data_IF_019996189711
#
_entry.id   IF_019996189711
#
_cell.length_a   1.000
_cell.length_b   1.000
_cell.length_c   1.000
_cell.angle_alpha   90.00
_cell.angle_beta   90.00
_cell.angle_gamma   90.00
#
_symmetry.space_group_name_H-M   'P 1'
#
loop_
_entity.id
_entity.type
_entity.pdbx_description
1 polymer ?
#
# COMPACT_ATOMS: atom_id res chain seq x y z
N UNK A 1 42.90 -27.84 8.80
CA UNK A 1 41.38 -27.29 8.82
C UNK A 1 40.74 -26.02 9.23
N UNK A 2 41.41 -24.85 8.75
CA UNK A 2 40.99 -23.56 9.45
C UNK A 2 39.49 -23.71 8.67
N UNK A 3 38.79 -23.51 10.31
CA UNK A 3 37.42 -23.07 10.28
C UNK A 3 37.33 -21.64 10.16
N UNK A 4 37.15 -20.66 8.77
CA UNK A 4 36.86 -19.44 8.58
C UNK A 4 35.60 -19.51 9.80
N UNK A 5 35.67 -19.14 10.34
CA UNK A 5 34.13 -18.12 10.92
C UNK A 5 34.05 -17.18 10.42
N UNK A 6 33.02 -17.16 8.98
CA UNK A 6 32.32 -16.29 8.69
C UNK A 6 31.40 -15.47 9.38
N UNK A 7 32.14 -14.13 9.97
CA UNK A 7 31.14 -13.77 10.81
C UNK A 7 30.68 -12.99 9.50
N UNK A 8 28.66 -12.97 9.37
CA UNK A 8 27.71 -12.27 8.80
C UNK A 8 27.63 -10.74 9.35
N UNK A 9 27.62 -9.89 8.32
CA UNK A 9 28.45 -8.61 8.85
C UNK A 9 26.83 -8.15 9.41
N UNK A 10 26.83 -7.45 10.71
CA UNK A 10 26.12 -6.69 11.21
C UNK A 10 25.61 -5.71 10.77
N UNK A 11 24.19 -4.99 10.88
CA UNK A 11 23.38 -3.79 10.39
C UNK A 11 23.08 -3.57 11.68
N UNK A 12 21.93 -2.47 11.73
CA UNK A 12 21.35 -1.56 12.63
C UNK A 12 20.57 -0.88 11.29
N UNK A 13 18.87 -1.56 11.94
CA UNK A 13 17.89 -0.34 10.86
C UNK A 13 17.28 0.12 12.49
N UNK A 14 17.13 1.37 12.18
CA UNK A 14 16.23 2.07 12.87
C UNK A 14 15.30 2.75 12.20
N UNK A 15 13.98 2.55 13.13
CA UNK A 15 12.50 2.51 12.62
C UNK A 15 12.10 1.78 12.02
N UNK A 16 10.86 0.98 12.05
CA UNK A 16 9.73 0.53 11.46
C UNK A 16 8.95 0.58 10.75
N UNK A 17 9.22 1.34 10.17
CA UNK A 17 7.85 1.54 9.01
C UNK A 17 8.65 0.87 7.97
N UNK A 18 7.58 1.07 6.45
CA UNK A 18 7.71 0.87 5.69
C UNK A 18 8.98 0.37 5.01
N UNK A 19 10.23 1.57 5.08
CA UNK A 19 10.79 1.83 4.75
C UNK A 19 12.17 0.85 4.93
N UNK A 20 12.19 0.98 6.93
CA UNK A 20 13.09 0.58 7.54
C UNK A 20 12.93 -1.62 7.69
N UNK A 21 11.26 -1.84 7.25
CA UNK A 21 11.39 -3.14 7.08
C UNK A 21 11.84 -3.86 5.89
N UNK A 22 11.14 -2.82 4.91
CA UNK A 22 11.77 -3.55 3.49
C UNK A 22 13.90 -3.55 3.70
N UNK A 23 14.04 -2.13 4.44
CA UNK A 23 15.60 -2.43 4.42
C UNK A 23 15.82 -3.74 5.31
N UNK A 24 15.14 -4.02 5.78
CA UNK A 24 15.90 -4.86 7.06
C UNK A 24 15.68 -6.29 6.52
N UNK A 25 14.33 -6.46 5.87
CA UNK A 25 13.95 -7.66 5.17
C UNK A 25 15.37 -7.67 3.86
N UNK A 26 15.00 -7.33 2.96
CA UNK A 26 16.47 -7.05 1.97
C UNK A 26 17.61 -7.29 2.20
N UNK A 27 18.13 -6.97 3.67
CA UNK A 27 19.47 -7.13 4.24
C UNK A 27 19.95 -8.26 4.74
N UNK A 28 18.34 -8.62 5.59
CA UNK A 28 18.24 -10.20 6.16
C UNK A 28 18.46 -11.53 4.69
N UNK A 29 17.82 -11.27 4.22
CA UNK A 29 17.98 -12.15 3.15
C UNK A 29 19.42 -12.31 1.96
N UNK A 30 19.98 -10.89 2.15
CA UNK A 30 21.56 -11.15 1.65
C UNK A 30 22.38 -11.61 2.83
N UNK A 31 22.07 -12.43 3.82
CA UNK A 31 23.14 -12.67 4.84
C UNK A 31 23.51 -12.01 6.13
N UNK A 32 22.90 -10.55 5.96
CA UNK A 32 22.99 -9.81 6.98
C UNK A 32 22.98 -10.46 8.34
N UNK A 33 23.34 -9.86 8.98
CA UNK A 33 22.47 -10.11 11.12
C UNK A 33 22.35 -9.03 11.25
N UNK A 34 20.39 -8.50 10.72
CA UNK A 34 19.96 -7.28 10.94
C UNK A 34 19.14 -7.06 12.50
N UNK A 35 19.45 -5.87 13.07
CA UNK A 35 18.63 -5.92 14.09
C UNK A 35 17.93 -4.33 13.87
N UNK A 36 16.82 -4.64 13.95
CA UNK A 36 15.82 -3.26 13.97
C UNK A 36 15.25 -2.84 14.72
N UNK A 37 15.37 -1.60 15.08
CA UNK A 37 14.99 -1.06 16.52
C UNK A 37 13.79 0.25 16.30
N UNK A 38 12.88 -0.26 17.18
CA UNK A 38 11.53 0.42 16.83
C UNK A 38 11.51 1.71 18.24
N UNK A 39 10.97 2.63 18.23
CA UNK A 39 10.98 3.71 19.52
C UNK A 39 9.40 3.51 19.92
N UNK A 40 8.54 2.93 19.39
CA UNK A 40 7.00 2.25 19.31
C UNK A 40 6.85 1.32 20.04
N UNK A 41 5.75 0.76 21.09
CA UNK A 41 5.68 -0.61 21.23
C UNK A 41 5.30 -1.40 19.59
N UNK A 42 4.37 -0.85 19.10
CA UNK A 42 4.05 -1.71 17.36
C UNK A 42 4.75 -0.99 16.25
N UNK A 43 5.21 -2.05 15.65
CA UNK A 43 5.76 -1.75 14.51
C UNK A 43 4.79 -1.33 13.50
N UNK A 44 5.01 -0.79 12.24
CA UNK A 44 4.43 -0.56 10.72
C UNK A 44 4.75 1.12 11.13
N UNK A 45 5.11 2.02 11.97
CA UNK A 45 5.05 3.50 11.57
C UNK A 45 3.56 4.49 11.67
N UNK A 46 3.63 5.20 10.17
CA UNK A 46 2.26 5.30 9.77
C UNK A 46 1.14 4.71 9.44
N UNK A 47 1.63 3.75 9.07
CA UNK A 47 0.55 2.18 8.79
C UNK A 47 0.08 1.36 9.80
N UNK A 48 0.94 1.64 11.04
CA UNK A 48 0.50 1.09 12.14
C UNK A 48 -0.97 0.74 12.24
N UNK A 49 -1.29 -0.48 13.15
CA UNK A 49 -2.93 -0.16 13.84
C UNK A 49 -3.04 0.42 14.97
N UNK A 50 -3.98 1.16 15.76
CA UNK A 50 -4.41 1.28 16.75
C UNK A 50 -5.61 0.10 17.12
N UNK A 51 -5.38 -0.21 18.14
CA UNK A 51 -6.22 -1.34 18.63
C UNK A 51 -6.82 -0.80 20.44
N UNK A 52 -7.88 -0.69 20.81
CA UNK A 52 -8.85 0.03 21.75
C UNK A 52 -9.68 -0.55 22.23
N UNK A 53 -10.56 -0.74 23.38
CA UNK A 53 -11.47 -1.28 24.00
C UNK A 53 -12.61 -2.26 23.07
N UNK A 54 -11.43 -3.22 22.66
CA UNK A 54 -11.55 -4.33 21.18
C UNK A 54 -11.84 -3.51 19.93
N UNK A 55 -11.54 -2.19 19.37
CA UNK A 55 -11.96 -1.94 18.53
C UNK A 55 -10.24 -1.69 17.43
N UNK A 56 -10.24 -1.76 16.24
CA UNK A 56 -9.04 -1.90 15.44
C UNK A 56 -9.26 -0.47 14.56
N UNK A 57 -8.20 0.28 14.42
CA UNK A 57 -8.02 1.47 13.45
C UNK A 57 -7.02 1.66 12.74
N UNK A 58 -6.86 2.08 11.71
CA UNK A 58 -5.40 1.91 10.72
C UNK A 58 -5.54 3.76 10.70
N UNK A 59 -4.35 3.48 11.09
CA UNK A 59 -3.20 4.77 11.30
C UNK A 59 -3.16 5.92 10.56
N UNK A 60 -3.49 5.01 9.16
CA UNK A 60 -2.75 5.77 8.19
C UNK A 60 -3.89 5.90 6.47
N UNK A 61 -3.64 5.54 5.47
CA UNK A 61 -3.99 4.92 4.78
C UNK A 61 -4.82 3.80 4.71
N UNK A 62 -6.35 4.33 4.51
CA UNK A 62 -7.38 3.39 4.57
C UNK A 62 -7.80 2.34 3.63
N UNK A 63 -6.63 2.87 2.45
CA UNK A 63 -6.67 2.31 1.47
C UNK A 63 -5.45 1.61 0.54
N UNK A 64 -5.28 0.49 0.25
CA UNK A 64 -4.61 -0.36 -0.38
C UNK A 64 -3.83 0.18 -1.30
N UNK A 65 -2.72 1.17 -1.21
CA UNK A 65 -2.22 1.75 -2.67
C UNK A 65 -0.83 1.17 -3.19
N UNK A 66 -0.97 0.85 -4.63
CA UNK A 66 0.26 0.43 -5.24
C UNK A 66 0.42 -0.96 -4.89
N UNK A 67 -0.82 -2.21 -5.27
CA UNK A 67 -0.68 -3.60 -5.20
C UNK A 67 0.39 -3.85 -5.80
N UNK A 68 0.99 -3.56 -6.69
CA UNK A 68 2.07 -3.98 -7.87
C UNK A 68 3.16 -3.72 -7.04
N UNK A 69 3.53 -3.06 -5.83
CA UNK A 69 4.67 -2.82 -5.37
C UNK A 69 4.80 -3.58 -4.12
N UNK A 70 4.13 -3.93 -3.92
CA UNK A 70 3.98 -5.23 -2.83
C UNK A 70 3.89 -6.25 -3.21
N UNK A 71 3.31 -6.71 -4.31
CA UNK A 71 3.81 -8.14 -5.26
C UNK A 71 5.19 -8.17 -5.69
N UNK A 72 6.00 -6.91 -6.01
CA UNK A 72 7.32 -6.93 -6.49
C UNK A 72 7.84 -6.93 -4.88
N UNK A 73 7.78 -6.44 -3.88
CA UNK A 73 8.36 -6.60 -2.93
C UNK A 73 8.41 -8.14 -2.24
N UNK A 74 6.84 -8.84 -2.03
CA UNK A 74 7.02 -9.79 -2.08
C UNK A 74 7.63 -11.09 -3.00
N UNK A 75 7.69 -10.47 -4.10
CA UNK A 75 8.47 -11.89 -5.14
C UNK A 75 10.11 -11.33 -4.80
N UNK A 76 10.32 -10.70 -4.49
CA UNK A 76 11.83 -10.56 -4.17
C UNK A 76 12.31 -11.81 -3.21
N UNK A 77 11.14 -12.07 -2.11
CA UNK A 77 11.38 -13.48 -1.21
C UNK A 77 10.90 -14.92 -2.10
N UNK A 78 10.49 -14.75 -3.21
CA UNK A 78 9.99 -15.75 -4.30
C UNK A 78 8.68 -16.21 -2.87
N UNK A 79 8.17 -15.16 -2.55
CA UNK A 79 6.52 -15.04 -2.19
C UNK A 79 5.49 -13.92 -2.68
N UNK A 80 4.03 -14.53 -2.46
CA UNK A 80 2.92 -13.76 -3.22
C UNK A 80 2.48 -13.23 -2.06
N UNK A 81 1.76 -11.95 -2.22
CA UNK A 81 0.66 -11.15 -1.21
C UNK A 81 -0.21 -11.91 -0.84
N UNK A 82 -1.03 -12.58 -1.74
CA UNK A 82 -2.23 -13.65 -0.54
C UNK A 82 -1.31 -14.40 -0.36
N UNK A 83 -0.50 -15.22 -0.01
CA UNK A 83 0.81 -16.19 1.02
C UNK A 83 0.24 -15.29 2.66
N UNK A 84 -0.18 -14.47 2.71
CA UNK A 84 0.19 -13.45 3.63
C UNK A 84 -1.37 -12.57 4.03
N UNK A 85 -2.08 -12.64 3.36
CA UNK A 85 -3.66 -11.81 3.24
C UNK A 85 -4.11 -11.86 1.83
N UNK A 86 -5.44 -11.82 2.47
CA UNK A 86 -6.28 -11.41 0.75
C UNK A 86 -6.87 -9.79 0.78
N UNK A 87 -6.33 -9.49 -0.22
CA UNK A 87 -7.07 -8.09 -1.26
C UNK A 87 -9.05 -8.50 -1.80
N UNK A 88 -10.07 -7.53 -1.27
CA UNK A 88 -10.72 -7.73 -1.69
C UNK A 88 -11.45 -6.31 -2.33
N UNK A 89 -12.03 -6.10 -3.78
CA UNK A 89 -12.00 -4.84 -3.99
C UNK A 89 -13.42 -4.67 -3.94
N UNK A 90 -13.77 -3.72 -3.39
CA UNK A 90 -15.06 -2.92 -2.87
C UNK A 90 -15.88 -2.54 -3.90
N UNK A 91 -17.27 -2.67 -4.00
CA UNK A 91 -17.97 -2.60 -5.51
C UNK A 91 -19.24 -2.35 -3.99
N UNK A 92 -19.73 -0.70 -4.16
CA UNK A 92 -18.88 0.65 -4.96
C UNK A 92 -17.68 0.75 -3.61
N UNK A 93 -17.24 1.51 -4.17
CA UNK A 93 -15.32 2.08 -4.00
C UNK A 93 -15.77 2.49 -2.25
N UNK A 94 -16.66 3.56 -2.61
CA UNK A 94 -16.63 4.45 -1.37
C UNK A 94 -18.52 5.55 -1.45
N UNK A 95 -18.46 5.65 -0.50
CA UNK A 95 -19.40 6.67 -0.48
C UNK A 95 -19.15 8.04 0.14
N UNK A 96 -19.74 9.45 -0.64
CA UNK A 96 -18.78 10.67 -0.08
C UNK A 96 -20.53 10.87 0.57
N UNK A 97 -20.27 11.74 1.89
CA UNK A 97 -21.67 11.94 2.41
C UNK A 97 -21.52 13.09 3.18
N UNK A 98 -22.45 14.63 2.01
CA UNK A 98 -22.08 15.70 1.70
C UNK A 98 -23.49 16.55 3.28
N UNK A 99 -24.07 15.15 3.61
CA UNK A 99 -25.04 15.94 4.78
C UNK A 99 -25.87 14.72 5.27
N UNK A 100 -27.41 15.14 6.06
CA UNK A 100 -28.27 14.02 6.24
C UNK A 100 -28.64 13.07 5.26
N UNK A 101 -28.74 13.80 3.69
CA UNK A 101 -29.94 13.45 3.09
C UNK A 101 -28.94 13.36 1.69
N UNK A 102 -28.06 13.18 1.51
CA UNK A 102 -27.12 13.56 0.21
C UNK A 102 -25.53 12.73 0.48
N UNK A 103 -25.95 11.92 -0.18
CA UNK A 103 -24.92 11.07 -0.71
C UNK A 103 -24.55 10.18 -2.11
N UNK A 104 -23.18 10.36 -2.43
CA UNK A 104 -23.00 10.26 -3.58
C UNK A 104 -21.64 8.80 -3.39
N UNK A 105 -22.37 7.94 -4.12
CA UNK A 105 -21.70 6.18 -3.87
C UNK A 105 -20.61 6.19 -5.37
N UNK A 106 -19.95 5.98 -5.25
CA UNK A 106 -18.79 6.28 -5.80
C UNK A 106 -18.39 4.59 -6.54
N UNK A 107 -18.97 4.12 -7.83
CA UNK A 107 -18.59 2.59 -8.06
C UNK A 107 -16.91 2.52 -8.52
N UNK A 108 -16.65 1.30 -8.27
CA UNK A 108 -15.23 0.78 -8.58
C UNK A 108 -14.81 0.91 -10.14
N UNK A 109 -15.99 0.93 -10.63
CA UNK A 109 -15.47 0.48 -12.43
C UNK A 109 -15.84 1.65 -13.03
N UNK A 110 -14.54 1.48 -13.69
CA UNK A 110 -14.42 2.79 -14.64
C UNK A 110 -15.40 3.21 -15.46
N UNK A 111 -16.25 2.17 -16.52
CA UNK A 111 -17.40 2.80 -17.11
C UNK A 111 -18.36 3.60 -16.09
N UNK A 112 -19.02 2.94 -15.07
CA UNK A 112 -20.08 3.02 -14.16
C UNK A 112 -19.35 4.79 -13.81
N UNK A 113 -18.42 5.07 -13.36
CA UNK A 113 -17.74 6.35 -13.03
C UNK A 113 -17.71 7.20 -13.85
N UNK A 114 -17.31 6.82 -15.29
CA UNK A 114 -17.54 8.11 -16.65
C UNK A 114 -19.30 8.05 -16.62
N UNK A 115 -19.91 7.05 -16.29
CA UNK A 115 -21.56 7.38 -16.69
C UNK A 115 -21.95 8.41 -15.48
N UNK A 116 -21.49 8.05 -13.84
CA UNK A 116 -21.72 8.89 -12.59
C UNK A 116 -21.57 10.11 -13.44
N UNK A 117 -20.58 10.72 -13.83
CA UNK A 117 -19.83 12.04 -13.93
C UNK A 117 -20.65 12.59 -14.88
N UNK A 118 -20.93 11.63 -16.01
CA UNK A 118 -22.18 12.48 -17.38
C UNK A 118 -22.89 12.84 -16.75
N UNK A 119 -23.94 12.21 -15.41
CA UNK A 119 -25.58 12.29 -14.65
C UNK A 119 -24.89 13.73 -14.59
N UNK A 120 -23.64 14.23 -13.77
CA UNK A 120 -23.51 15.04 -13.10
C UNK A 120 -23.53 16.72 -14.27
N UNK A 121 -22.94 16.48 -15.15
CA UNK A 121 -22.24 17.81 -15.98
C UNK A 121 -21.93 16.92 -17.58
N UNK A 122 -22.53 17.44 -18.58
CA UNK A 122 -22.49 16.66 -20.04
C UNK A 122 -21.11 17.14 -20.25
N UNK A 123 -20.34 15.92 -20.56
CA UNK A 123 -18.87 15.55 -21.11
C UNK A 123 -17.81 15.51 -20.32
N UNK A 124 -18.15 15.46 -18.62
CA UNK A 124 -17.53 15.21 -17.74
C UNK A 124 -16.96 14.09 -17.88
N UNK A 125 -17.51 12.61 -17.85
CA UNK A 125 -17.52 11.12 -18.39
C UNK A 125 -15.88 11.43 -19.59
N UNK A 126 -15.89 12.17 -20.52
CA UNK A 126 -14.81 12.40 -21.36
C UNK A 126 -13.72 12.89 -20.64
N UNK A 127 -13.69 13.87 -19.68
CA UNK A 127 -13.13 14.61 -19.32
C UNK A 127 -12.14 13.70 -18.15
N UNK A 128 -12.99 12.36 -17.66
CA UNK A 128 -12.71 12.11 -16.50
C UNK A 128 -11.86 11.17 -16.83
N UNK A 129 -12.60 10.52 -18.16
CA UNK A 129 -11.70 9.07 -18.90
C UNK A 129 -9.50 9.86 -19.27
N UNK A 130 -10.08 11.03 -19.89
CA UNK A 130 -9.02 11.80 -20.27
C UNK A 130 -7.46 11.80 -19.16
N UNK A 131 -8.13 12.45 -17.46
CA UNK A 131 -7.43 12.45 -16.65
C UNK A 131 -6.98 11.16 -16.18
N UNK A 132 -7.39 10.04 -15.88
CA UNK A 132 -7.33 8.32 -15.52
C UNK A 132 -6.41 8.37 -16.36
N UNK A 133 -6.58 7.94 -17.54
CA UNK A 133 -5.30 8.15 -18.61
C UNK A 133 -4.33 8.76 -18.63
N UNK A 134 -3.81 10.11 -18.56
CA UNK A 134 -3.17 11.02 -17.41
C UNK A 134 -2.23 10.37 -16.20
N UNK A 135 -3.10 9.99 -15.32
CA UNK A 135 -2.95 9.53 -13.93
C UNK A 135 -2.39 8.12 -14.49
N UNK A 136 -2.85 7.21 -15.29
CA UNK A 136 -2.31 6.02 -15.42
C UNK A 136 -0.63 6.58 -16.22
N UNK A 137 -0.52 7.22 -16.88
CA UNK A 137 0.90 7.07 -17.79
C UNK A 137 1.50 7.75 -16.72
N UNK A 138 1.35 8.68 -16.15
CA UNK A 138 2.48 9.19 -14.84
C UNK A 138 2.58 8.51 -14.16
N UNK A 139 1.86 7.40 -13.28
CA UNK A 139 1.95 6.03 -12.30
C UNK A 139 3.17 5.33 -13.15
N UNK A 140 2.91 5.02 -14.46
CA UNK A 140 3.92 3.72 -15.00
C UNK A 140 5.12 4.72 -15.15
N UNK A 141 4.95 5.91 -15.73
CA UNK A 141 6.52 6.68 -15.72
C UNK A 141 6.80 6.58 -13.93
N UNK A 142 7.04 7.28 -13.05
CA UNK A 142 7.12 7.87 -11.36
C UNK A 142 6.95 6.28 -10.72
N UNK A 143 7.46 4.57 -11.50
CA UNK A 143 7.47 3.55 -10.87
C UNK A 143 8.41 3.12 -11.53
N UNK A 144 8.56 3.23 -12.83
CA UNK A 144 10.08 2.48 -13.87
C UNK A 144 11.11 3.60 -14.07
N UNK A 145 10.88 4.76 -13.13
CA UNK A 145 12.17 5.79 -13.23
C UNK A 145 13.09 5.97 -11.70
#
# INVERSE_FOLDING_TARGET
MSHSTSTSPKVVVVGSGFAGLSAASVLASKGYRVRLLEKNSEPGGRARVLSEAGFRFDMGPSWYWMPDVFEQYFGLFGRKVSDYYELVRLDPAYTIVYGPEQRLVVPAQAEALEALFESYEKGAGLKLRSFLKQAAYKYEVGIRD
#
